data_IF_160169235381
#
_entry.id   IF_160169235381
#
_cell.length_a   1.000
_cell.length_b   1.000
_cell.length_c   1.000
_cell.angle_alpha   90.00
_cell.angle_beta   90.00
_cell.angle_gamma   90.00
#
_symmetry.space_group_name_H-M   'P 1'
#
loop_
_entity.id
_entity.type
_entity.pdbx_description
1 polymer ?
#
# COMPACT_ATOMS: atom_id res chain seq x y z
N UNK A 1 -14.17 15.86 -18.93
CA UNK A 1 -13.37 14.22 -18.11
C UNK A 1 -13.39 15.62 -17.31
N UNK A 2 -13.47 14.70 -15.83
CA UNK A 2 -13.48 15.10 -14.63
C UNK A 2 -11.86 14.84 -13.76
N UNK A 3 -11.24 15.26 -13.66
CA UNK A 3 -10.13 14.26 -13.12
C UNK A 3 -9.88 14.48 -11.57
N UNK A 4 -10.19 13.16 -10.92
CA UNK A 4 -10.40 13.16 -9.45
C UNK A 4 -8.56 12.89 -8.75
N UNK A 5 -7.72 13.81 -9.09
CA UNK A 5 -6.71 13.30 -8.50
C UNK A 5 -6.90 12.75 -7.03
N UNK A 6 -6.54 11.52 -7.37
CA UNK A 6 -6.34 10.94 -6.05
C UNK A 6 -4.66 10.41 -5.65
N UNK A 7 -3.91 11.30 -4.84
CA UNK A 7 -2.73 10.86 -4.82
C UNK A 7 -2.75 9.62 -3.70
N UNK A 8 -3.06 8.10 -4.30
CA UNK A 8 -2.24 7.77 -3.23
C UNK A 8 -0.89 7.54 -2.86
N UNK A 9 -0.50 7.58 -1.97
CA UNK A 9 0.83 7.11 -1.88
C UNK A 9 1.41 5.87 -2.13
N UNK A 10 1.22 5.21 -3.71
CA UNK A 10 1.35 4.13 -4.14
C UNK A 10 2.50 4.80 -4.58
N UNK A 11 3.50 5.25 -4.31
CA UNK A 11 4.34 5.29 -5.18
C UNK A 11 5.55 3.84 -5.14
N UNK A 12 5.51 3.12 -4.08
CA UNK A 12 6.33 1.94 -3.83
C UNK A 12 4.87 0.64 -4.09
N UNK A 13 4.42 0.30 -5.34
CA UNK A 13 3.47 -0.58 -5.70
C UNK A 13 4.13 -2.08 -4.90
N UNK A 14 5.09 -2.35 -4.71
CA UNK A 14 6.10 -3.24 -4.26
C UNK A 14 6.03 -3.59 -2.93
N UNK A 15 6.25 -2.56 -2.34
CA UNK A 15 6.41 -3.02 -0.79
C UNK A 15 5.20 -3.92 -0.07
N UNK A 16 4.39 -3.45 0.10
CA UNK A 16 3.13 -4.02 1.16
C UNK A 16 3.11 -5.76 0.60
N UNK A 17 2.28 -5.72 -0.67
CA UNK A 17 2.27 -6.76 -1.14
C UNK A 17 3.17 -7.96 -1.54
N UNK A 18 4.66 -7.30 -1.74
CA UNK A 18 5.70 -7.82 -2.30
C UNK A 18 6.26 -8.04 -1.06
N UNK A 19 7.00 -7.23 -0.19
CA UNK A 19 7.00 -7.60 0.93
C UNK A 19 6.78 -8.73 1.95
N UNK A 20 5.34 -8.87 2.00
CA UNK A 20 4.46 -9.81 2.82
C UNK A 20 5.21 -11.20 2.33
N UNK A 21 4.91 -11.24 0.72
CA UNK A 21 5.32 -12.37 0.37
C UNK A 21 6.92 -12.86 0.13
N UNK A 22 7.95 -12.02 0.13
CA UNK A 22 9.11 -11.75 -0.06
C UNK A 22 9.89 -12.43 1.22
N UNK A 23 9.01 -11.70 2.14
CA UNK A 23 9.38 -12.78 3.76
C UNK A 23 8.96 -14.07 3.64
N UNK A 24 7.50 -14.56 3.22
CA UNK A 24 7.22 -15.56 3.11
C UNK A 24 8.06 -16.56 2.66
N UNK A 25 8.83 -16.54 1.40
CA UNK A 25 9.62 -17.12 0.50
C UNK A 25 11.17 -17.21 1.53
N UNK A 26 11.55 -16.45 2.00
CA UNK A 26 12.53 -16.61 2.80
C UNK A 26 13.43 -15.51 1.71
N UNK A 27 13.06 -15.28 1.41
CA UNK A 27 14.05 -14.21 0.09
C UNK A 27 14.14 -12.74 0.90
N UNK A 28 15.43 -11.89 0.66
CA UNK A 28 15.66 -10.78 1.29
C UNK A 28 14.59 -9.56 1.29
N UNK A 29 14.42 -8.91 1.96
CA UNK A 29 13.35 -7.80 2.31
C UNK A 29 13.96 -6.67 1.90
N UNK A 30 14.32 -5.98 0.54
CA UNK A 30 15.30 -4.40 0.33
C UNK A 30 14.14 -3.63 0.69
N UNK A 31 15.45 -2.83 1.45
CA UNK A 31 14.62 -1.20 1.44
C UNK A 31 15.91 -0.44 1.30
N UNK A 32 15.02 0.75 0.02
CA UNK A 32 16.16 1.43 -0.22
C UNK A 32 16.57 2.63 1.00
N UNK A 33 18.07 2.57 0.69
CA UNK A 33 18.33 4.06 1.42
C UNK A 33 18.13 3.03 2.50
N UNK A 34 18.63 4.48 3.58
CA UNK A 34 17.50 4.01 5.32
C UNK A 34 16.50 3.60 5.68
N UNK A 35 15.44 3.63 4.57
CA UNK A 35 14.18 3.65 5.00
C UNK A 35 13.54 4.26 5.89
N UNK A 36 13.96 6.08 5.57
CA UNK A 36 13.63 7.03 6.68
C UNK A 36 12.19 7.68 5.61
N UNK A 37 12.29 7.35 4.69
CA UNK A 37 11.24 7.84 3.45
C UNK A 37 10.02 7.99 4.27
N UNK A 38 8.89 8.63 4.42
CA UNK A 38 7.84 8.81 5.16
C UNK A 38 6.70 8.73 4.46
N UNK A 39 5.60 7.84 4.31
CA UNK A 39 4.65 7.95 3.33
C UNK A 39 3.18 8.45 4.26
N UNK A 40 1.79 8.64 4.15
CA UNK A 40 0.75 8.59 4.72
C UNK A 40 -0.06 7.22 4.08
N UNK A 41 -0.07 6.71 4.88
CA UNK A 41 -0.67 5.15 4.74
C UNK A 41 -2.42 4.91 4.89
N UNK A 42 -2.74 4.57 3.90
CA UNK A 42 -4.32 4.22 3.95
C UNK A 42 -5.03 2.72 3.58
N UNK A 43 -5.78 2.56 4.23
CA UNK A 43 -6.59 1.20 4.13
C UNK A 43 -7.08 1.55 2.43
N UNK A 44 -6.79 0.37 1.48
CA UNK A 44 -7.58 0.28 0.56
C UNK A 44 -9.25 0.15 0.78
N UNK A 45 -9.80 -0.03 1.25
CA UNK A 45 -11.17 0.33 1.55
C UNK A 45 -11.64 1.75 1.82
N UNK A 46 -11.01 2.48 3.07
CA UNK A 46 -11.50 3.43 3.46
C UNK A 46 -11.03 4.36 1.98
N UNK A 47 -9.73 4.27 1.08
CA UNK A 47 -10.10 4.84 0.10
C UNK A 47 -10.86 4.86 -0.68
N UNK A 48 -11.29 3.73 -1.21
CA UNK A 48 -12.61 3.41 -1.81
C UNK A 48 -13.68 4.07 -1.21
N UNK A 49 -13.86 4.31 0.15
CA UNK A 49 -15.01 5.00 0.35
C UNK A 49 -14.74 5.92 0.08
N UNK A 50 -13.42 6.88 0.65
CA UNK A 50 -13.67 8.19 0.17
C UNK A 50 -13.55 8.32 -1.05
N UNK A 51 -13.31 7.72 -2.31
CA UNK A 51 -14.06 8.42 -3.45
C UNK A 51 -15.43 8.05 -3.95
N UNK A 52 -16.04 7.24 -3.69
CA UNK A 52 -17.11 7.02 -3.21
C UNK A 52 -18.30 8.60 -3.26
N UNK A 53 -17.53 8.67 -1.46
CA UNK A 53 -18.20 9.89 -0.86
C UNK A 53 -17.95 10.96 -2.10
N UNK A 54 -16.54 11.12 -2.51
CA UNK A 54 -16.53 12.40 -3.41
C UNK A 54 -17.26 11.94 -4.33
N UNK A 55 -17.59 11.36 -5.36
CA UNK A 55 -18.48 11.12 -5.95
C UNK A 55 -20.27 11.05 -5.90
N UNK A 56 -20.70 11.16 -4.61
CA UNK A 56 -21.60 11.63 -4.14
C UNK A 56 -21.94 13.10 -4.04
N UNK A 57 -20.89 13.46 -2.80
CA UNK A 57 -21.22 14.39 -2.45
C UNK A 57 -20.09 16.00 -2.86
N UNK A 58 -19.57 15.44 -2.95
CA UNK A 58 -18.16 16.35 -4.02
C UNK A 58 -18.94 17.48 -4.64
N UNK A 59 -18.76 19.05 -4.50
CA UNK A 59 -18.28 19.53 -5.59
C UNK A 59 -18.26 19.84 -6.69
N UNK A 60 -18.27 20.00 -8.02
CA UNK A 60 -17.94 19.81 -9.17
C UNK A 60 -17.08 20.76 -9.80
N UNK A 61 -15.78 19.79 -9.79
CA UNK A 61 -15.17 20.86 -10.41
C UNK A 61 -14.07 21.09 -9.33
N UNK A 62 -14.45 20.49 -8.44
CA UNK A 62 -13.28 20.40 -6.93
C UNK A 62 -12.20 19.14 -7.05
N UNK A 63 -11.06 19.71 -6.41
CA UNK A 63 -10.39 18.61 -6.02
C UNK A 63 -10.49 18.15 -4.76
N UNK A 64 -10.31 17.07 -4.12
CA UNK A 64 -10.00 16.60 -2.96
C UNK A 64 -9.23 15.27 -2.60
N UNK A 65 -7.81 16.26 -1.78
CA UNK A 65 -7.02 15.31 -1.43
C UNK A 65 -7.48 14.00 -0.65
N UNK A 66 -7.22 13.03 -0.56
CA UNK A 66 -7.74 11.72 0.19
C UNK A 66 -6.45 11.18 1.38
N UNK A 67 -6.54 11.49 2.07
CA UNK A 67 -4.63 10.91 3.39
C UNK A 67 -5.50 10.26 4.60
N UNK A 68 -4.12 9.54 5.31
CA UNK A 68 -5.09 8.09 6.31
C UNK A 68 -4.30 8.93 7.46
N UNK A 69 -4.29 9.99 7.43
CA UNK A 69 -3.39 10.79 8.87
C UNK A 69 -2.61 9.77 9.54
N UNK A 70 -1.69 9.17 8.65
CA UNK A 70 -1.05 8.00 9.16
C UNK A 70 0.97 7.64 8.29
N UNK A 71 0.99 9.60 8.99
CA UNK A 71 2.58 8.73 8.58
C UNK A 71 3.46 7.99 9.01
N UNK A 72 4.04 7.63 8.44
CA UNK A 72 5.30 6.16 8.99
C UNK A 72 6.86 6.05 7.40
N UNK A 73 7.46 5.96 8.20
CA UNK A 73 8.56 5.62 7.86
C UNK A 73 8.52 4.62 7.13
N UNK A 74 9.03 4.34 5.60
CA UNK A 74 9.06 2.86 5.37
C UNK A 74 9.45 1.60 6.26
N UNK A 75 11.03 2.07 6.96
CA UNK A 75 11.69 0.75 7.80
C UNK A 75 10.15 0.37 8.75
N UNK A 76 10.06 1.11 9.16
CA UNK A 76 8.61 0.98 10.23
C UNK A 76 7.80 0.41 9.83
N UNK A 77 6.83 0.22 8.70
CA UNK A 77 6.07 -0.25 8.09
C UNK A 77 6.53 -1.82 8.10
N UNK A 78 7.80 -1.99 7.60
CA UNK A 78 8.33 -3.08 6.90
C UNK A 78 8.35 -4.18 8.12
N UNK A 79 9.33 -3.29 9.54
CA UNK A 79 9.20 -4.42 10.52
C UNK A 79 8.07 -4.37 11.58
N UNK A 80 6.40 -3.69 10.94
CA UNK A 80 5.44 -4.28 11.61
C UNK A 80 4.67 -5.26 10.52
N UNK A 81 4.99 -5.31 9.50
CA UNK A 81 4.28 -6.55 8.47
C UNK A 81 5.64 -8.03 9.44
N UNK A 82 6.65 -7.60 9.37
CA UNK A 82 7.56 -8.54 9.55
C UNK A 82 7.06 -9.48 11.89
N UNK A 83 6.74 -8.47 12.13
CA UNK A 83 5.65 -8.23 13.75
C UNK A 83 4.53 -9.35 13.16
N UNK A 84 3.69 -8.64 12.01
CA UNK A 84 2.78 -9.71 12.04
C UNK A 84 2.89 -10.58 11.39
N UNK A 85 3.60 -11.04 10.45
CA UNK A 85 3.92 -12.03 10.16
C UNK A 85 4.34 -13.68 11.05
N UNK A 86 5.69 -12.83 11.39
CA UNK A 86 5.80 -13.36 12.87
C UNK A 86 4.76 -14.45 13.92
N UNK A 87 3.57 -13.30 14.14
CA UNK A 87 2.57 -14.10 14.58
C UNK A 87 1.93 -14.45 14.00
N UNK A 88 1.23 -14.93 12.55
CA UNK A 88 0.35 -15.36 12.09
C UNK A 88 0.83 -16.70 11.14
N UNK A 89 2.29 -16.53 10.86
CA UNK A 89 3.12 -17.72 10.03
C UNK A 89 4.70 -17.43 10.64
N UNK A 90 4.52 -18.06 11.88
CA UNK A 90 5.84 -18.53 12.54
C UNK A 90 6.81 -18.96 12.41
N UNK A 91 8.55 -18.54 12.23
CA UNK A 91 9.44 -19.68 11.53
C UNK A 91 10.59 -19.81 12.27
N UNK A 92 11.68 -20.40 12.21
CA UNK A 92 12.71 -20.51 12.99
C UNK A 92 13.28 -19.26 13.48
N UNK A 93 13.21 -18.40 12.52
CA UNK A 93 14.13 -17.07 12.74
C UNK A 93 12.58 -15.58 12.55
N UNK A 94 12.86 -15.07 13.17
CA UNK A 94 12.71 -13.54 12.94
C UNK A 94 12.24 -13.40 11.91
N UNK A 95 11.15 -12.44 10.79
CA UNK A 95 11.14 -12.32 9.49
C UNK A 95 12.14 -10.71 9.56
N UNK A 96 11.99 -10.30 10.33
CA UNK A 96 12.79 -9.30 10.37
C UNK A 96 14.48 -9.20 9.88
N UNK A 97 15.15 -10.25 10.52
CA UNK A 97 16.46 -10.76 9.72
C UNK A 97 16.49 -9.99 8.16
N UNK A 98 15.63 -10.99 7.48
CA UNK A 98 15.63 -11.24 6.23
C UNK A 98 15.88 -9.12 5.70
N UNK A 99 15.48 -8.16 6.27
CA UNK A 99 15.61 -6.66 6.02
C UNK A 99 17.30 -6.66 5.48
N UNK A 100 17.15 -5.97 4.32
CA UNK A 100 18.59 -5.71 3.46
C UNK A 100 18.11 -4.68 3.19
N UNK A 101 19.52 -3.38 3.10
CA UNK A 101 19.81 -2.17 3.35
C UNK A 101 20.25 -2.10 1.55
N UNK A 102 19.29 -1.72 0.51
CA UNK A 102 19.97 -1.71 -1.06
C UNK A 102 20.32 -0.09 -0.69
N UNK A 103 20.67 0.15 -2.17
CA UNK A 103 21.61 1.83 -2.69
C UNK A 103 20.20 2.16 -2.83
N UNK A 104 19.71 3.74 -2.53
CA UNK A 104 18.58 4.71 -2.80
C UNK A 104 18.69 4.90 -4.29
N UNK A 105 17.20 4.63 -4.69
CA UNK A 105 17.27 5.59 -5.61
C UNK A 105 17.29 7.13 -6.12
N UNK A 106 17.74 7.85 -6.93
CA UNK A 106 17.81 8.80 -7.24
C UNK A 106 16.46 9.42 -7.50
N UNK A 107 16.64 10.58 -6.95
CA UNK A 107 15.10 11.15 -6.71
C UNK A 107 14.25 10.97 -5.90
N UNK A 108 14.46 9.80 -4.16
CA UNK A 108 13.53 9.64 -4.10
C UNK A 108 13.39 10.46 -2.87
N UNK A 109 11.78 10.97 -2.53
CA UNK A 109 11.33 12.14 -1.67
C UNK A 109 11.46 11.88 -0.74
N UNK A 110 12.10 12.27 0.54
CA UNK A 110 12.34 12.36 2.23
C UNK A 110 10.46 11.91 2.77
N UNK A 111 9.57 12.67 2.29
CA UNK A 111 8.64 12.24 2.76
C UNK A 111 7.28 13.35 1.96
N UNK A 112 6.62 12.10 2.31
CA UNK A 112 4.65 13.00 1.72
C UNK A 112 4.27 13.18 2.66
N UNK A 113 3.38 14.21 3.03
CA UNK A 113 2.37 14.38 3.79
C UNK A 113 1.36 15.12 2.96
N UNK A 114 -0.19 14.68 3.33
CA UNK A 114 -1.40 14.96 2.43
C UNK A 114 -1.99 15.83 3.68
N UNK A 115 -2.45 16.73 2.68
CA UNK A 115 -3.77 17.35 3.76
C UNK A 115 -4.98 16.86 3.57
N UNK A 116 -5.87 16.46 4.09
CA UNK A 116 -7.12 15.75 3.78
C UNK A 116 -8.46 16.70 4.20
N UNK A 117 -8.00 17.90 4.97
CA UNK A 117 -9.04 18.67 5.79
C UNK A 117 -10.46 19.41 4.85
N UNK A 118 -9.67 19.44 3.53
CA UNK A 118 -10.74 19.75 3.43
C UNK A 118 -11.98 19.06 2.53
N UNK A 119 -11.45 17.16 2.33
CA UNK A 119 -12.58 15.91 1.95
C UNK A 119 -13.07 15.90 3.41
N UNK A 120 -12.66 16.14 4.90
CA UNK A 120 -13.31 15.81 6.13
C UNK A 120 -13.98 17.28 6.37
N UNK A 121 -13.88 18.17 6.29
CA UNK A 121 -15.20 19.42 6.22
C UNK A 121 -16.27 19.47 5.47
N UNK A 122 -16.11 19.50 3.84
CA UNK A 122 -16.92 19.73 2.62
C UNK A 122 -17.62 18.19 2.80
N UNK A 123 -17.19 17.29 3.12
CA UNK A 123 -17.37 16.09 2.53
C UNK A 123 -17.88 14.91 3.94
N UNK A 124 -17.12 15.53 4.82
CA UNK A 124 -17.69 14.51 6.12
C UNK A 124 -16.92 13.33 6.64
N UNK A 125 -15.74 12.40 5.45
CA UNK A 125 -15.36 11.62 5.59
C UNK A 125 -14.17 11.67 6.02
N UNK A 126 -13.86 11.04 7.10
CA UNK A 126 -12.87 10.14 7.34
C UNK A 126 -12.00 8.94 7.35
N UNK A 127 -10.64 8.39 7.64
CA UNK A 127 -10.19 7.30 7.71
C UNK A 127 -11.27 6.60 8.90
N UNK A 128 -11.52 5.29 8.82
CA UNK A 128 -12.16 4.75 10.40
C UNK A 128 -11.29 3.21 10.77
N UNK A 129 -10.13 3.12 9.97
CA UNK A 129 -9.36 1.67 10.05
C UNK A 129 -7.99 2.94 10.28
N UNK A 130 -7.48 2.18 11.96
CA UNK A 130 -5.97 2.50 12.17
C UNK A 130 -5.32 1.86 11.70
N UNK A 131 -3.86 2.46 10.92
CA UNK A 131 -2.74 1.84 10.46
C UNK A 131 -2.54 0.43 10.87
N UNK A 132 -2.41 -0.20 12.66
CA UNK A 132 -1.92 -1.22 12.98
C UNK A 132 -2.73 -2.08 12.31
N UNK A 133 -4.32 -1.59 12.70
CA UNK A 133 -5.49 -2.89 12.14
C UNK A 133 -5.71 -3.11 10.45
N UNK A 134 -5.72 -1.75 9.96
CA UNK A 134 -5.41 -2.36 8.16
C UNK A 134 -4.41 -3.15 7.84
N UNK A 135 -3.30 -2.95 8.25
CA UNK A 135 -2.09 -3.53 7.80
C UNK A 135 -1.97 -4.56 8.70
N UNK A 136 -2.65 -5.02 9.51
CA UNK A 136 -2.83 -6.33 9.85
C UNK A 136 -4.15 -6.97 9.17
N UNK A 137 -5.02 -6.43 8.46
CA UNK A 137 -6.10 -7.05 7.85
C UNK A 137 -5.23 -7.08 6.66
N UNK A 138 -4.58 -6.56 5.69
CA UNK A 138 -3.59 -6.71 4.49
C UNK A 138 -2.69 -7.86 4.29
N UNK A 139 -2.22 -8.06 5.47
CA UNK A 139 -1.09 -8.74 5.69
C UNK A 139 -2.04 -10.91 5.65
N UNK A 140 -2.66 -10.52 6.44
CA UNK A 140 -3.81 -11.29 6.78
C UNK A 140 -4.31 -12.03 5.11
N UNK A 141 -5.41 -10.71 4.84
CA UNK A 141 -5.38 -11.09 3.35
C UNK A 141 -4.60 -11.60 2.09
N UNK A 142 -3.34 -11.50 2.23
CA UNK A 142 -2.54 -11.70 1.39
C UNK A 142 -1.99 -13.12 1.42
N UNK A 143 -1.98 -13.47 2.64
CA UNK A 143 -2.02 -15.41 3.45
C UNK A 143 -3.16 -15.96 3.08
N UNK A 144 -4.70 -15.80 2.90
CA UNK A 144 -5.02 -16.32 2.43
C UNK A 144 -5.85 -16.10 1.05
N UNK A 145 -4.99 -15.01 0.53
CA UNK A 145 -5.77 -15.52 -0.88
C UNK A 145 -4.18 -15.64 -1.42
N UNK A 146 -3.09 -16.81 -1.40
CA UNK A 146 -2.19 -17.01 -2.08
C UNK A 146 -2.37 -17.18 -3.40
N UNK A 147 -3.30 -17.92 -3.94
CA UNK A 147 -3.33 -18.41 -5.21
C UNK A 147 -3.82 -17.40 -6.15
N UNK A 148 -4.80 -16.46 -5.65
CA UNK A 148 -4.80 -15.58 -6.34
C UNK A 148 -3.62 -14.34 -6.71
N UNK A 149 -2.60 -14.10 -5.38
CA UNK A 149 -0.92 -13.79 -5.40
C UNK A 149 -0.26 -14.37 -6.81
N UNK A 150 -0.51 -15.57 -6.75
CA UNK A 150 0.72 -16.30 -7.40
C UNK A 150 0.55 -16.49 -8.83
N UNK A 151 -1.12 -16.39 -9.21
CA UNK A 151 -1.74 -16.15 -10.60
C UNK A 151 -1.10 -14.42 -11.23
N UNK A 152 -1.23 -13.51 -10.29
CA UNK A 152 -0.65 -12.43 -10.58
C UNK A 152 0.33 -12.37 -11.31
N UNK A 153 1.63 -13.10 -10.33
CA UNK A 153 3.00 -13.14 -10.46
C UNK A 153 3.52 -13.79 -11.65
N UNK A 154 2.46 -14.98 -11.76
CA UNK A 154 3.02 -15.95 -12.74
C UNK A 154 2.88 -15.34 -14.49
N UNK A 155 2.48 -14.19 -14.54
CA UNK A 155 2.29 -13.62 -15.35
C UNK A 155 0.77 -14.24 -16.71
N UNK A 156 0.01 -14.75 -15.86
CA UNK A 156 -1.08 -15.42 -16.59
C UNK A 156 -1.94 -14.25 -16.93
N UNK A 157 -2.13 -13.28 -15.69
CA UNK A 157 -2.98 -12.09 -16.30
C UNK A 157 -2.13 -11.59 -17.31
N UNK A 158 -0.83 -11.20 -17.22
CA UNK A 158 -0.70 -10.77 -19.01
C UNK A 158 -0.81 -11.58 -20.08
N UNK A 159 -0.49 -12.76 -20.50
CA UNK A 159 -0.85 -13.93 -21.18
C UNK A 159 -2.92 -13.52 -21.70
N UNK A 160 -2.99 -13.24 -20.30
CA UNK A 160 -4.76 -13.02 -20.72
C UNK A 160 -5.29 -11.50 -21.39
N UNK A 161 -4.23 -10.61 -20.86
CA UNK A 161 -4.61 -9.75 -21.57
C UNK A 161 -3.92 -9.26 -23.12
N UNK A 162 -2.38 -10.11 -23.60
CA UNK A 162 -1.73 -10.13 -24.96
C UNK A 162 -3.38 -11.06 -25.64
N UNK A 163 -3.69 -12.26 -25.30
CA UNK A 163 -4.60 -13.14 -25.62
C UNK A 163 -6.00 -12.18 -26.25
N UNK A 164 -6.85 -11.36 -25.28
CA UNK A 164 -7.79 -10.74 -25.50
C UNK A 164 -7.95 -9.44 -26.15
N UNK A 165 -6.12 -8.82 -26.32
CA UNK A 165 -6.04 -7.15 -26.49
C UNK A 165 -4.87 -6.93 -27.54
N UNK A 166 -4.54 -7.93 -27.95
CA UNK A 166 -3.76 -7.82 -29.06
C UNK A 166 -3.94 -7.34 -30.23
N UNK A 167 -5.12 -7.39 -30.67
CA UNK A 167 -5.86 -7.48 -31.55
C UNK A 167 -6.85 -5.97 -31.74
N UNK A 168 -6.90 -5.05 -30.47
CA UNK A 168 -7.47 -3.84 -31.08
C UNK A 168 -6.35 -2.50 -31.69
#
# INVERSE_FOLDING_TARGET
GRFIECIVAVDQPDLDATQSRTGLSGKPLPIYGTGENIRDWLHVEDHCEAIVAVLEKGAPGECYNIGGHSERANIDVVRSICRILDKLRPTAAPYEKQITFVADRPGHDLRYAIDAAKIEQEIGWVPRRRFEEGLRETVGWYLENAAWVENIQSGGYRQWLETNYSGR
#
